data_IF_928131451702
#
_entry.id   IF_928131451702
#
_cell.length_a   1.000
_cell.length_b   1.000
_cell.length_c   1.000
_cell.angle_alpha   90.00
_cell.angle_beta   90.00
_cell.angle_gamma   90.00
#
_symmetry.space_group_name_H-M   'P 1'
#
loop_
_entity.id
_entity.type
_entity.pdbx_description
1 polymer ?
#
# COMPACT_ATOMS: atom_id res chain seq x y z
N UNK A 1 1.60 -3.24 -11.27
CA UNK A 1 2.11 -2.17 -11.82
C UNK A 1 2.72 -1.71 -12.44
N UNK A 2 2.60 -0.31 -13.36
CA UNK A 2 3.41 0.16 -13.54
C UNK A 2 4.02 1.56 -13.30
N UNK A 3 5.12 2.18 -12.54
CA UNK A 3 5.41 2.95 -11.56
C UNK A 3 6.25 3.82 -12.29
N UNK A 4 5.99 4.92 -12.92
CA UNK A 4 6.73 6.19 -13.34
C UNK A 4 7.99 6.82 -12.54
N UNK A 5 8.91 6.68 -12.54
CA UNK A 5 10.22 7.57 -11.81
C UNK A 5 11.00 8.11 -12.51
N UNK A 6 10.92 9.58 -13.06
CA UNK A 6 11.76 10.34 -13.98
C UNK A 6 11.17 10.39 -15.26
N UNK A 7 12.22 9.93 -16.11
CA UNK A 7 11.86 9.93 -17.73
C UNK A 7 11.65 8.50 -17.60
N UNK A 8 11.85 7.17 -16.81
CA UNK A 8 11.76 5.52 -16.69
C UNK A 8 10.22 4.90 -15.99
N UNK A 9 10.20 4.06 -16.53
CA UNK A 9 8.95 3.36 -15.93
C UNK A 9 9.07 2.14 -15.60
N UNK A 10 9.17 1.76 -14.75
CA UNK A 10 8.99 0.41 -13.26
C UNK A 10 8.08 -0.70 -13.38
N UNK A 11 8.15 -1.70 -13.61
CA UNK A 11 7.32 -2.68 -12.90
C UNK A 11 7.11 -3.18 -11.76
N UNK A 12 6.22 -2.88 -11.17
CA UNK A 12 6.53 -3.13 -9.44
C UNK A 12 5.55 -4.08 -9.38
N UNK A 13 6.11 -5.20 -8.49
CA UNK A 13 5.30 -6.70 -8.10
C UNK A 13 6.03 -7.22 -7.09
N UNK A 14 4.92 -7.71 -6.22
CA UNK A 14 5.11 -8.21 -4.78
C UNK A 14 5.38 -8.97 -4.54
N UNK A 15 6.32 -10.20 -4.68
CA UNK A 15 6.46 -11.81 -4.23
C UNK A 15 6.10 -12.31 -3.44
N UNK A 16 5.40 -13.26 -2.48
CA UNK A 16 5.49 -13.86 -1.52
C UNK A 16 6.30 -13.68 -0.41
N UNK A 17 7.71 -14.22 -0.74
CA UNK A 17 8.48 -14.64 0.32
C UNK A 17 9.59 -12.94 0.47
N UNK A 18 10.23 -12.48 -0.25
CA UNK A 18 10.48 -10.80 0.42
C UNK A 18 9.26 -9.80 1.27
N UNK A 19 8.25 -9.69 0.74
CA UNK A 19 7.25 -9.44 0.98
C UNK A 19 6.80 -9.58 2.34
N UNK A 20 6.58 -11.00 3.10
CA UNK A 20 6.81 -11.53 4.00
C UNK A 20 7.76 -11.52 4.76
N UNK A 21 9.25 -11.30 4.82
CA UNK A 21 10.79 -11.57 5.25
C UNK A 21 10.91 -9.78 5.74
N UNK A 22 10.45 -9.17 4.73
CA UNK A 22 10.30 -7.09 5.17
C UNK A 22 9.06 -6.93 5.83
N UNK A 23 8.16 -7.69 6.15
CA UNK A 23 6.84 -7.14 6.83
C UNK A 23 6.04 -6.31 6.28
N UNK A 24 6.39 -6.06 4.88
CA UNK A 24 5.93 -4.80 4.00
C UNK A 24 4.27 -4.75 4.05
N UNK A 25 3.65 -5.82 4.60
CA UNK A 25 1.91 -6.20 4.23
C UNK A 25 1.67 -4.74 5.66
N UNK A 26 2.21 -4.95 6.54
CA UNK A 26 1.81 -4.38 8.73
C UNK A 26 2.12 -3.06 8.35
N UNK A 27 3.42 -2.57 7.22
CA UNK A 27 3.57 -0.80 7.61
C UNK A 27 2.73 -0.48 6.37
N UNK A 28 2.52 -1.24 5.20
CA UNK A 28 1.04 -0.54 4.44
C UNK A 28 -0.12 0.16 5.45
N UNK A 29 -0.45 -1.09 6.25
CA UNK A 29 -1.33 -0.73 7.27
C UNK A 29 -1.19 0.15 8.43
N UNK A 30 0.25 0.31 9.07
CA UNK A 30 0.71 1.34 9.54
C UNK A 30 0.36 2.62 8.95
N UNK A 31 0.88 2.79 7.82
CA UNK A 31 0.67 3.76 7.32
C UNK A 31 -0.81 4.52 6.29
N UNK A 32 -1.46 3.58 6.62
CA UNK A 32 -3.04 3.82 5.49
C UNK A 32 -4.00 4.81 6.37
N UNK A 33 -3.63 5.43 7.70
CA UNK A 33 -4.16 6.39 8.30
C UNK A 33 -2.87 7.28 8.61
N UNK A 34 -2.73 8.40 7.85
CA UNK A 34 -1.65 9.30 9.21
C UNK A 34 -2.24 10.41 9.28
N UNK A 35 -3.90 10.59 8.99
CA UNK A 35 -4.56 11.89 9.39
C UNK A 35 -5.11 11.71 11.22
N UNK A 36 -4.72 11.02 11.61
CA UNK A 36 -5.16 10.62 13.04
C UNK A 36 -3.90 11.15 14.00
N UNK A 37 -3.48 12.09 14.49
CA UNK A 37 -2.50 12.63 15.49
C UNK A 37 -2.55 13.77 16.08
N UNK A 38 -1.56 14.07 16.92
CA UNK A 38 -1.13 15.62 17.27
C UNK A 38 -0.19 15.55 16.47
N UNK A 39 0.46 17.04 15.95
CA UNK A 39 1.59 17.57 14.97
C UNK A 39 2.96 17.32 15.10
N UNK A 40 3.40 16.84 16.43
CA UNK A 40 4.51 16.43 16.67
C UNK A 40 4.42 14.85 16.20
N UNK A 41 3.56 13.74 16.30
CA UNK A 41 3.11 12.64 15.97
C UNK A 41 3.42 12.58 14.39
N UNK A 42 2.76 13.36 13.77
CA UNK A 42 2.31 13.66 12.27
C UNK A 42 3.73 13.48 11.59
N UNK A 43 5.40 14.45 12.25
CA UNK A 43 6.28 14.68 11.37
C UNK A 43 6.67 13.29 11.73
N UNK A 44 6.86 12.90 12.65
CA UNK A 44 7.50 11.46 13.17
C UNK A 44 6.70 10.23 11.79
N UNK A 45 5.70 10.44 12.41
CA UNK A 45 4.82 9.46 11.02
C UNK A 45 5.56 9.48 9.56
N UNK A 46 5.33 11.34 9.18
CA UNK A 46 6.05 11.10 7.75
C UNK A 46 7.35 10.72 7.63
N UNK A 47 8.07 10.55 8.54
CA UNK A 47 9.71 10.27 8.82
C UNK A 47 9.51 9.09 8.50
N UNK A 48 8.74 8.25 9.44
CA UNK A 48 8.94 6.94 9.26
C UNK A 48 8.33 6.21 8.07
N UNK A 49 7.40 6.95 7.34
CA UNK A 49 6.84 6.77 5.63
C UNK A 49 7.51 6.76 5.04
N UNK A 50 8.64 8.18 4.63
CA UNK A 50 9.53 8.09 3.42
C UNK A 50 10.92 7.54 3.82
N UNK A 51 11.45 6.54 5.17
CA UNK A 51 11.84 5.73 4.92
C UNK A 51 11.47 4.46 4.58
N UNK A 52 10.20 4.14 4.92
CA UNK A 52 9.60 2.91 4.48
C UNK A 52 9.41 3.27 3.00
N UNK A 53 9.30 4.22 2.10
CA UNK A 53 8.76 3.94 0.57
C UNK A 53 9.71 3.21 0.05
N UNK A 54 11.03 3.73 -0.03
CA UNK A 54 12.16 3.14 -0.78
C UNK A 54 12.72 1.28 -0.57
N UNK A 55 11.85 0.78 0.79
CA UNK A 55 12.13 -0.73 1.33
C UNK A 55 10.75 -1.33 0.39
N UNK A 56 9.81 -0.41 0.18
CA UNK A 56 8.79 -0.93 -0.78
C UNK A 56 9.12 -1.34 -2.22
N UNK A 57 9.53 -0.22 -2.61
CA UNK A 57 10.02 0.23 -3.80
C UNK A 57 11.13 -1.08 -4.16
N UNK A 58 12.01 -1.27 -3.34
CA UNK A 58 12.91 -1.89 -3.22
C UNK A 58 12.30 -3.60 -3.84
N UNK A 59 11.27 -4.27 -2.44
CA UNK A 59 10.62 -5.41 -2.75
C UNK A 59 9.96 -5.08 -3.98
N UNK A 60 9.03 -4.42 -3.77
CA UNK A 60 8.56 -4.50 -5.30
C UNK A 60 9.25 -4.49 -6.77
N UNK A 61 10.41 -4.41 -6.72
CA UNK A 61 11.89 -3.88 -7.65
C UNK A 61 12.09 -5.81 -8.22
N UNK A 62 12.64 -6.01 -6.98
CA UNK A 62 13.01 -7.49 -6.91
C UNK A 62 12.25 -8.94 -7.65
N UNK A 63 11.39 -8.72 -8.66
CA UNK A 63 10.72 -9.46 -9.30
C UNK A 63 10.76 -9.48 -11.01
N UNK A 64 11.49 -8.17 -10.91
CA UNK A 64 11.70 -7.93 -12.49
C UNK A 64 13.09 -7.17 -13.09
N UNK A 65 13.29 -6.89 -12.35
CA UNK A 65 15.00 -6.19 -11.58
C UNK A 65 15.72 -7.10 -10.88
N UNK A 66 16.97 -7.65 -11.64
CA UNK A 66 17.89 -8.61 -10.56
C UNK A 66 18.63 -7.82 -10.21
N UNK A 67 18.95 -6.58 -10.83
CA UNK A 67 20.16 -5.47 -10.02
C UNK A 67 19.24 -4.90 -8.92
N UNK A 68 18.13 -5.47 -8.12
CA UNK A 68 17.95 -4.88 -7.25
C UNK A 68 17.46 -6.34 -6.52
N UNK A 69 17.29 -7.57 -7.02
CA UNK A 69 17.77 -8.55 -5.98
C UNK A 69 18.51 -8.77 -4.60
N UNK A 70 18.20 -9.00 -3.76
CA UNK A 70 19.23 -9.14 -2.55
C UNK A 70 19.14 -10.97 -1.44
N UNK A 71 19.60 -11.31 -0.98
CA UNK A 71 19.59 -12.21 -0.39
C UNK A 71 18.29 -12.29 1.16
N UNK A 72 16.96 -12.41 0.78
CA UNK A 72 15.96 -12.43 1.87
C UNK A 72 16.14 -13.29 2.99
N UNK A 73 16.86 -14.21 3.02
CA UNK A 73 17.36 -14.77 4.34
C UNK A 73 18.55 -14.35 5.16
N UNK A 74 19.11 -13.91 4.50
CA UNK A 74 20.75 -13.44 5.17
C UNK A 74 20.76 -11.85 5.34
N UNK A 75 19.54 -11.45 4.76
CA UNK A 75 20.00 -9.59 4.16
C UNK A 75 21.45 -9.23 2.98
N UNK A 76 22.16 -10.38 2.95
CA UNK A 76 23.15 -9.86 2.17
C UNK A 76 23.13 -9.57 0.70
N UNK A 77 23.40 -8.36 0.06
CA UNK A 77 23.65 -7.42 -0.79
C UNK A 77 22.36 -6.11 -0.46
N UNK A 78 21.52 -5.95 0.54
CA UNK A 78 19.86 -5.68 0.83
C UNK A 78 20.84 -3.87 0.92
N UNK A 79 20.87 -3.64 1.62
CA UNK A 79 21.92 -1.97 1.75
C UNK A 79 22.17 -1.36 0.60
N UNK A 80 22.87 -2.28 0.07
CA UNK A 80 23.52 -1.74 -1.27
C UNK A 80 22.11 -1.59 -2.01
N UNK A 81 21.68 -2.69 -1.71
CA UNK A 81 19.92 -2.04 -2.85
C UNK A 81 19.04 -1.36 -2.65
N UNK A 82 18.89 -1.08 -1.01
CA UNK A 82 18.41 -0.09 -0.43
C UNK A 82 18.67 1.30 -1.09
N UNK A 83 19.83 1.31 -1.09
CA UNK A 83 20.18 2.16 -1.61
C UNK A 83 20.24 3.10 -3.10
N UNK A 84 19.88 2.09 -4.16
CA UNK A 84 19.96 2.44 -5.61
C UNK A 84 17.73 2.37 -5.47
N UNK A 85 17.46 1.74 -4.25
CA UNK A 85 16.10 2.75 -4.25
C UNK A 85 15.81 3.75 -3.49
N UNK A 86 16.59 4.47 -2.44
CA UNK A 86 16.29 5.26 -2.13
C UNK A 86 16.77 6.56 -2.74
N UNK A 87 17.61 6.39 -4.49
CA UNK A 87 17.86 7.52 -5.01
C UNK A 87 16.39 7.36 -6.50
N UNK A 88 16.07 6.22 -6.72
CA UNK A 88 14.98 6.08 -7.38
C UNK A 88 13.77 6.82 -6.65
N UNK A 89 13.46 6.98 -5.05
CA UNK A 89 12.66 7.69 -4.69
C UNK A 89 12.82 8.85 -4.42
N UNK A 90 14.14 9.50 -4.26
CA UNK A 90 14.89 10.79 -4.29
C UNK A 90 14.29 11.28 -5.19
N UNK A 91 14.64 10.79 -7.15
CA UNK A 91 14.44 11.06 -8.35
C UNK A 91 12.63 11.41 -8.41
N UNK A 92 11.82 10.37 -8.13
CA UNK A 92 10.09 10.81 -7.78
C UNK A 92 10.10 12.06 -7.02
N UNK A 93 10.59 12.30 -5.88
CA UNK A 93 10.71 13.50 -5.12
C UNK A 93 10.78 14.65 -5.74
N UNK A 94 12.21 14.68 -6.56
CA UNK A 94 12.50 15.97 -6.94
C UNK A 94 11.78 16.64 -8.01
N UNK A 95 10.81 15.49 -8.69
CA UNK A 95 10.27 16.01 -9.41
C UNK A 95 9.13 16.97 -9.31
N UNK A 96 8.72 17.57 -10.85
CA UNK A 96 7.79 18.64 -10.51
C UNK A 96 6.18 18.05 -10.50
N UNK A 97 5.87 18.09 -8.95
CA UNK A 97 4.21 17.99 -8.85
C UNK A 97 4.35 16.48 -8.26
N UNK A 98 5.38 15.95 -7.64
CA UNK A 98 5.84 14.72 -6.50
C UNK A 98 4.83 14.79 -5.50
N UNK A 99 3.91 13.71 -5.42
CA UNK A 99 3.17 13.86 -4.29
C UNK A 99 3.38 12.25 -3.42
N UNK A 100 3.56 12.31 -2.14
CA UNK A 100 4.57 11.37 -1.04
C UNK A 100 3.44 10.16 -1.19
N UNK A 101 1.90 10.88 -0.59
CA UNK A 101 0.84 9.98 -0.75
C UNK A 101 0.20 9.20 -1.78
N UNK A 102 0.30 10.16 -2.91
CA UNK A 102 0.00 9.40 -4.12
C UNK A 102 0.77 8.19 -4.71
N UNK A 103 2.27 8.66 -4.52
CA UNK A 103 3.29 7.89 -4.50
C UNK A 103 2.92 6.15 -3.77
N UNK A 104 2.65 6.79 -2.52
CA UNK A 104 2.54 5.42 -1.27
C UNK A 104 1.33 4.44 -2.07
N UNK A 105 -0.26 5.19 -2.16
CA UNK A 105 -1.00 4.62 -2.76
C UNK A 105 -0.80 3.86 -3.88
N UNK A 106 -0.06 4.58 -5.37
CA UNK A 106 0.62 3.29 -6.08
C UNK A 106 1.10 2.18 -5.71
N UNK A 107 2.20 1.97 -4.96
CA UNK A 107 2.77 1.15 -4.27
C UNK A 107 1.42 0.14 -3.50
N UNK A 108 1.32 1.06 -3.31
CA UNK A 108 -0.24 -0.36 -2.15
C UNK A 108 -1.20 -0.77 -2.94
N UNK A 109 -1.77 0.25 -3.80
CA UNK A 109 -2.53 -0.87 -5.15
C UNK A 109 -1.53 -2.16 -5.97
N UNK A 110 -0.19 -1.90 -5.88
CA UNK A 110 0.22 -3.05 -6.36
C UNK A 110 0.47 -4.25 -5.66
N UNK A 111 0.54 -3.37 -4.25
CA UNK A 111 0.06 -4.76 -3.62
C UNK A 111 -0.56 -5.57 -3.60
N UNK A 112 -1.89 -4.93 -3.13
CA UNK A 112 -3.28 -5.28 -3.82
C UNK A 112 -3.80 -5.83 -4.59
N UNK A 113 -3.10 -5.59 -5.65
CA UNK A 113 -3.54 -6.16 -7.33
C UNK A 113 -2.55 -7.35 -7.22
N UNK A 114 -1.42 -8.08 -6.90
CA UNK A 114 -0.87 -8.47 -7.03
C UNK A 114 -1.04 -10.19 -6.24
N UNK A 115 -1.85 -10.34 -7.15
CA UNK A 115 -2.52 -12.51 -6.88
C UNK A 115 -2.98 -12.77 -5.70
N UNK A 116 -1.86 -13.22 -4.64
CA UNK A 116 -1.63 -14.21 -3.56
C UNK A 116 -1.93 -13.07 -2.73
N UNK A 117 -2.59 -11.57 -2.65
CA UNK A 117 -2.82 -10.69 -1.10
C UNK A 117 -4.26 -10.74 -1.70
N UNK A 118 -4.77 -10.52 -2.96
CA UNK A 118 -6.04 -10.57 -3.68
C UNK A 118 -7.00 -10.92 -3.01
N UNK A 119 -6.57 -12.53 -3.28
CA UNK A 119 -8.00 -12.90 -2.36
C UNK A 119 -8.62 -12.97 -1.25
N UNK A 120 -7.46 -12.74 -0.28
CA UNK A 120 -7.36 -11.64 1.21
C UNK A 120 -8.39 -10.79 1.51
N UNK A 121 -8.12 -9.63 0.54
CA UNK A 121 -8.65 -8.24 0.65
C UNK A 121 -9.51 -8.51 -0.13
N UNK A 122 -10.19 -9.14 -1.36
CA UNK A 122 -11.38 -9.63 -1.76
C UNK A 122 -12.65 -9.83 -0.92
N UNK A 123 -12.03 -11.03 0.31
CA UNK A 123 -12.88 -11.14 0.88
C UNK A 123 -13.28 -10.28 2.36
N UNK A 124 -11.99 -9.71 2.38
CA UNK A 124 -12.59 -8.53 3.46
C UNK A 124 -13.48 -7.59 3.57
N UNK A 125 -13.36 -6.68 2.15
CA UNK A 125 -14.11 -5.90 0.93
C UNK A 125 -15.82 -6.45 0.94
N UNK A 126 -16.00 -8.03 0.66
CA UNK A 126 -17.13 -8.16 0.43
C UNK A 126 -17.76 -8.46 1.87
N UNK A 127 -17.10 -8.74 2.92
CA UNK A 127 -17.54 -8.60 4.42
C UNK A 127 -17.81 -7.42 4.76
N UNK A 128 -17.41 -6.25 4.57
CA UNK A 128 -18.00 -5.03 4.89
C UNK A 128 -18.63 -4.40 3.90
N UNK A 129 -19.21 -4.71 2.51
CA UNK A 129 -20.34 -4.64 1.80
C UNK A 129 -21.61 -5.23 2.05
N UNK A 130 -21.15 -6.55 2.78
CA UNK A 130 -22.40 -7.26 3.07
C UNK A 130 -22.85 -6.89 4.72
N UNK A 131 -21.69 -6.07 5.58
CA UNK A 131 -22.35 -5.84 7.04
C UNK A 131 -22.81 -4.07 6.48
N UNK A 132 -22.63 -3.44 5.37
CA UNK A 132 -23.41 -1.90 4.88
C UNK A 132 -24.63 -2.85 4.77
N UNK A 133 -25.04 -3.58 3.90
CA UNK A 133 -26.18 -4.21 3.47
C UNK A 133 -27.05 -4.50 4.19
N UNK A 134 -26.43 -5.10 5.10
CA UNK A 134 -27.20 -5.59 6.24
C UNK A 134 -27.75 -5.02 7.41
N UNK A 135 -26.96 -3.28 7.48
CA UNK A 135 -27.12 -2.19 8.33
C UNK A 135 -28.03 -1.02 7.50
N UNK A 136 -28.59 -1.27 6.41
CA UNK A 136 -29.51 -0.54 6.00
C UNK A 136 -31.04 -0.53 6.53
N UNK A 137 -31.46 0.25 7.18
CA UNK A 137 -32.56 0.12 7.93
C UNK A 137 -33.70 0.02 6.61
N UNK A 138 -34.31 -1.00 6.63
CA UNK A 138 -35.82 -1.19 6.19
C UNK A 138 -36.71 -0.06 6.62
N UNK A 139 -36.73 1.16 6.17
CA UNK A 139 -37.64 2.24 6.01
C UNK A 139 -39.19 1.74 6.37
N UNK A 140 -39.18 1.30 7.46
CA UNK A 140 -40.91 1.39 7.98
C UNK A 140 -42.01 2.43 7.99
N UNK A 141 -42.66 2.90 6.83
CA UNK A 141 -43.47 4.00 6.47
C UNK A 141 -44.47 3.80 7.73
N UNK A 142 -44.54 4.03 8.28
CA UNK A 142 -45.54 3.69 9.44
C UNK A 142 -46.79 4.96 8.33
N UNK A 143 -48.00 4.18 7.31
CA UNK A 143 -49.32 4.90 7.16
C UNK A 143 -50.06 4.20 8.05
N UNK A 144 -51.35 4.96 8.91
CA UNK A 144 -52.70 4.51 9.19
C UNK A 144 -52.41 2.95 9.65
N UNK A 145 -50.96 2.89 11.04
CA UNK A 145 -51.30 1.63 11.94
C UNK A 145 -51.05 0.41 11.01
N UNK A 146 -50.81 0.13 9.67
CA UNK A 146 -50.33 -1.15 9.25
C UNK A 146 -49.47 -0.92 8.66
N UNK A 147 -48.30 -2.25 8.60
CA UNK A 147 -47.23 -2.16 8.07
C UNK A 147 -47.64 -2.76 7.09
N UNK A 148 -46.59 -2.10 6.07
CA UNK A 148 -46.86 -2.92 4.55
C UNK A 148 -45.59 -2.68 4.04
N UNK A 149 -44.89 -4.12 3.24
CA UNK A 149 -43.98 -4.91 3.11
C UNK A 149 -43.64 -3.86 1.61
N UNK A 150 -42.83 -3.27 0.93
CA UNK A 150 -42.23 -3.44 -0.42
C UNK A 150 -40.84 -4.20 -0.54
#
# INVERSE_FOLDING_TARGET
MKLKIGEKEYSIKFAYKPTLKERIISKFVKFADLSNGDKEAYFEKVEDLLLFLPEAVLVGLQVHYPEFKYNCDTGEGKEEKLEKAFALVEEYMDSEGADVMAFFNQIQEALLEDSFLRSLFQKEQKKEEQVEETVQPRLEVIQNGKIVEI
#
